data_IF_299461526894
#
_entry.id   IF_299461526894
#
_cell.length_a   1.000
_cell.length_b   1.000
_cell.length_c   1.000
_cell.angle_alpha   90.00
_cell.angle_beta   90.00
_cell.angle_gamma   90.00
#
_symmetry.space_group_name_H-M   'P 1'
#
loop_
_entity.id
_entity.type
_entity.pdbx_description
1 polymer ?
#
# COMPACT_ATOMS: atom_id res chain seq x y z
N UNK A 1 13.96 29.31 3.54
CA UNK A 1 13.89 28.98 2.26
C UNK A 1 11.97 28.74 2.16
N UNK A 2 11.63 29.46 0.82
CA UNK A 2 10.38 28.80 0.90
C UNK A 2 9.98 27.39 0.37
N UNK A 3 9.31 26.96 0.97
CA UNK A 3 9.04 25.42 0.60
C UNK A 3 7.93 25.07 -0.56
N UNK A 4 8.24 23.99 -1.19
CA UNK A 4 7.89 23.94 -2.48
C UNK A 4 7.25 22.45 -2.75
N UNK A 5 6.62 21.85 -3.40
CA UNK A 5 5.73 20.88 -3.52
C UNK A 5 7.45 19.86 -4.66
N UNK A 6 7.83 18.84 -4.02
CA UNK A 6 8.86 18.05 -4.57
C UNK A 6 9.08 17.40 -6.08
N UNK A 7 7.65 17.07 -6.25
CA UNK A 7 6.79 16.96 -7.71
C UNK A 7 6.35 17.83 -8.81
N UNK A 8 5.70 19.08 -8.71
CA UNK A 8 5.81 20.09 -9.38
C UNK A 8 6.17 21.25 -9.19
N UNK A 9 6.94 21.75 -7.88
CA UNK A 9 7.75 22.65 -7.60
C UNK A 9 6.58 23.97 -7.41
N UNK A 10 5.16 23.71 -6.97
CA UNK A 10 4.24 24.61 -6.38
C UNK A 10 4.28 24.39 -4.81
N UNK A 11 4.21 26.30 -4.86
CA UNK A 11 3.88 26.48 -3.11
C UNK A 11 2.43 26.36 -2.42
N UNK A 12 1.73 26.14 -3.56
CA UNK A 12 0.17 25.97 -3.03
C UNK A 12 -0.09 24.56 -2.50
N UNK A 13 -0.86 24.71 -1.28
CA UNK A 13 -1.45 23.18 -0.99
C UNK A 13 -0.68 22.23 -0.72
N UNK A 14 0.38 22.40 0.20
CA UNK A 14 1.59 21.50 0.74
C UNK A 14 0.49 20.79 1.70
N UNK A 15 0.99 19.57 2.02
CA UNK A 15 0.59 18.83 2.92
C UNK A 15 1.66 17.71 3.51
N UNK A 16 1.06 17.09 4.30
CA UNK A 16 2.15 15.73 4.93
C UNK A 16 1.57 14.59 4.36
N UNK A 17 2.83 14.45 3.31
CA UNK A 17 2.69 12.77 2.82
C UNK A 17 3.44 11.82 3.75
N UNK A 18 2.49 10.71 3.87
CA UNK A 18 3.07 9.36 5.03
C UNK A 18 4.70 8.82 3.28
N UNK A 19 5.48 8.90 3.50
CA UNK A 19 6.24 8.57 2.96
C UNK A 19 6.18 6.63 2.67
N UNK A 20 6.25 6.18 3.97
CA UNK A 20 5.35 4.33 3.67
C UNK A 20 4.31 4.83 4.52
N UNK A 21 3.09 4.56 3.45
CA UNK A 21 1.52 4.15 3.97
C UNK A 21 1.48 4.06 5.42
N UNK A 22 0.21 4.98 5.99
CA UNK A 22 0.10 4.56 7.65
C UNK A 22 -0.59 2.90 7.53
N UNK A 23 -0.91 2.58 6.71
CA UNK A 23 -1.64 1.24 6.64
C UNK A 23 -0.41 0.23 6.40
N UNK A 24 0.48 0.20 5.90
CA UNK A 24 1.81 -0.47 5.94
C UNK A 24 2.76 -0.75 6.71
N UNK A 25 2.90 0.09 7.75
CA UNK A 25 3.53 1.00 8.78
C UNK A 25 3.10 1.21 9.90
N UNK A 26 3.68 0.95 11.57
CA UNK A 26 3.33 2.23 12.95
C UNK A 26 4.07 3.05 12.47
N UNK A 27 5.31 3.02 12.04
CA UNK A 27 6.45 4.52 11.94
C UNK A 27 5.76 5.46 10.98
N UNK A 28 5.95 6.82 12.00
CA UNK A 28 5.27 7.99 11.17
C UNK A 28 6.74 8.95 10.72
N UNK A 29 6.66 8.60 9.28
CA UNK A 29 8.02 9.16 8.16
C UNK A 29 7.23 10.08 7.01
N UNK A 30 6.91 11.54 8.16
CA UNK A 30 6.41 12.06 6.81
C UNK A 30 7.04 13.18 5.88
N UNK A 31 6.85 13.36 4.64
CA UNK A 31 7.37 14.47 4.06
C UNK A 31 6.70 15.37 3.90
N UNK A 32 6.82 16.91 4.31
CA UNK A 32 6.07 17.82 4.52
C UNK A 32 5.65 19.14 3.08
N UNK A 33 6.64 18.30 1.90
CA UNK A 33 7.04 19.06 0.82
C UNK A 33 5.66 18.79 -0.59
N UNK A 34 4.93 17.64 -0.32
CA UNK A 34 3.95 17.15 -1.27
C UNK A 34 2.45 18.18 -1.31
N UNK A 35 2.20 18.86 -2.25
CA UNK A 35 1.12 18.95 -2.56
C UNK A 35 0.02 18.30 -2.54
N UNK A 36 -1.01 18.33 -2.08
CA UNK A 36 -2.29 17.38 -1.24
C UNK A 36 -3.18 16.80 -2.37
N UNK A 37 -3.92 18.02 -3.39
CA UNK A 37 -4.89 17.65 -4.34
C UNK A 37 -3.89 16.74 -5.56
N UNK A 38 -3.06 16.82 -6.32
CA UNK A 38 -2.39 17.06 -7.09
C UNK A 38 -1.36 15.97 -6.85
N UNK A 39 -0.88 15.20 -5.96
CA UNK A 39 -0.19 14.15 -5.82
C UNK A 39 -0.51 13.50 -4.42
N UNK A 40 -0.19 13.96 -3.02
CA UNK A 40 -0.79 12.89 -2.26
C UNK A 40 -2.15 12.25 -1.88
N UNK A 41 -3.09 13.32 -2.47
CA UNK A 41 -4.43 12.35 -2.50
C UNK A 41 -4.53 11.08 -3.82
N UNK A 42 -3.70 11.97 -4.94
CA UNK A 42 -3.74 11.11 -6.24
C UNK A 42 -3.07 9.49 -5.99
N UNK A 43 -2.29 9.89 -5.47
CA UNK A 43 -1.15 8.33 -5.16
C UNK A 43 -2.00 7.17 -4.29
N UNK A 44 -3.07 8.22 -3.43
CA UNK A 44 -4.04 7.25 -2.74
C UNK A 44 -4.78 6.03 -4.06
N UNK A 45 -5.20 6.85 -4.58
CA UNK A 45 -6.07 6.58 -5.36
C UNK A 45 -5.49 5.38 -6.34
N UNK A 46 -4.20 5.94 -6.98
CA UNK A 46 -3.71 5.74 -8.61
C UNK A 46 -2.84 4.06 -7.91
N UNK A 47 -2.44 3.80 -6.80
CA UNK A 47 -1.65 2.67 -6.76
C UNK A 47 -1.15 2.28 -4.86
N UNK A 48 -1.73 3.51 -3.98
CA UNK A 48 -1.40 2.99 -2.60
C UNK A 48 -2.60 2.19 -2.40
N UNK A 49 -3.58 2.48 -2.55
CA UNK A 49 -4.93 1.77 -1.73
C UNK A 49 -4.81 0.44 -2.67
N UNK A 50 -4.84 -0.17 -3.61
CA UNK A 50 -3.95 -1.50 -4.51
C UNK A 50 -3.36 -2.47 -3.74
N UNK A 51 -2.02 -1.50 -3.27
CA UNK A 51 -0.70 -2.70 -2.64
C UNK A 51 -0.81 -2.42 -1.35
N UNK A 52 -2.13 -1.44 -0.49
CA UNK A 52 -2.46 -1.81 0.82
C UNK A 52 -3.44 -2.68 1.01
N UNK A 53 -4.64 -3.09 0.35
CA UNK A 53 -5.72 -4.04 -0.14
C UNK A 53 -5.27 -5.37 -0.29
N UNK A 54 -4.13 -5.44 -1.33
CA UNK A 54 -3.02 -6.64 -1.36
C UNK A 54 -2.33 -7.39 -0.07
N UNK A 55 -1.34 -6.16 0.66
CA UNK A 55 -0.78 -6.58 1.66
C UNK A 55 -1.53 -6.61 2.78
N UNK A 56 -3.02 -6.69 3.11
CA UNK A 56 -3.64 -6.24 4.37
C UNK A 56 -3.15 -7.46 5.09
N UNK A 57 -3.71 -8.80 4.32
CA UNK A 57 -3.06 -9.90 5.56
C UNK A 57 -1.71 -9.94 5.71
N UNK A 58 -0.65 -9.44 5.08
CA UNK A 58 0.35 -9.56 5.50
C UNK A 58 0.81 -8.49 6.76
N UNK A 59 0.15 -7.36 6.22
CA UNK A 59 0.41 -6.37 7.87
C UNK A 59 -0.02 -6.73 8.64
N UNK A 60 -1.56 -7.30 8.75
CA UNK A 60 -2.03 -7.55 9.66
C UNK A 60 -2.11 -8.68 10.45
N UNK A 61 -0.96 -10.08 10.20
CA UNK A 61 -0.40 -11.11 10.76
C UNK A 61 0.95 -10.00 11.58
N UNK A 62 1.62 -9.20 11.00
CA UNK A 62 2.16 -8.52 11.59
C UNK A 62 1.95 -7.47 12.64
N UNK A 63 0.64 -7.52 13.59
CA UNK A 63 -0.10 -6.66 13.98
C UNK A 63 -0.11 -4.84 13.42
N UNK A 64 0.56 -4.60 12.46
CA UNK A 64 0.39 -3.41 11.66
C UNK A 64 -1.03 -2.66 11.40
N UNK A 65 -1.33 -1.14 12.52
CA UNK A 65 -2.73 -1.00 12.65
C UNK A 65 -2.26 0.51 11.89
N UNK A 66 -3.37 1.11 11.15
CA UNK A 66 -3.69 2.38 10.86
C UNK A 66 -3.33 3.48 11.73
N UNK A 67 -2.58 4.36 12.23
CA UNK A 67 -2.44 5.63 13.62
C UNK A 67 -3.06 6.21 13.20
N UNK A 68 -4.52 6.41 12.48
CA UNK A 68 -5.45 7.50 12.22
C UNK A 68 -7.00 6.69 12.82
N UNK A 69 -6.60 5.39 12.90
CA UNK A 69 -7.90 4.85 13.77
C UNK A 69 -7.64 3.33 14.51
N UNK A 70 -6.45 3.26 14.69
CA UNK A 70 -5.82 2.02 15.18
C UNK A 70 -7.04 0.61 14.74
N UNK A 71 -7.03 0.68 13.52
CA UNK A 71 -7.58 -0.54 12.65
C UNK A 71 -7.00 -1.13 11.75
N UNK A 72 -7.14 -2.10 11.58
CA UNK A 72 -6.32 -3.55 10.19
C UNK A 72 -6.78 -2.62 8.84
N UNK A 73 -5.92 -3.17 8.05
CA UNK A 73 -6.51 -3.17 6.57
C UNK A 73 -7.23 -4.31 6.58
N UNK A 74 -8.50 -3.92 5.54
CA UNK A 74 -8.95 -4.77 4.89
C UNK A 74 -8.72 -5.55 3.77
N UNK A 75 -8.48 -6.96 3.99
CA UNK A 75 -8.26 -7.46 2.29
C UNK A 75 -9.53 -8.53 1.83
N UNK A 76 -9.54 -8.48 0.38
CA UNK A 76 -10.82 -9.09 0.28
C UNK A 76 -10.97 -10.85 0.39
N UNK A 77 -11.64 -11.59 0.60
CA UNK A 77 -11.82 -12.90 0.74
C UNK A 77 -13.11 -13.33 0.51
N UNK A 78 -13.38 -14.77 0.36
CA UNK A 78 -14.63 -15.60 0.41
C UNK A 78 -14.73 -16.23 1.48
N UNK A 79 -16.11 -16.04 1.42
CA UNK A 79 -16.87 -17.33 2.63
C UNK A 79 -17.81 -18.35 2.39
N UNK A 80 -17.53 -19.26 2.46
CA UNK A 80 -18.58 -20.33 1.90
C UNK A 80 -20.05 -20.79 3.17
N UNK A 81 -20.90 -20.33 2.95
CA UNK A 81 -21.85 -20.47 3.61
C UNK A 81 -22.86 -21.38 3.57
N UNK A 82 -23.03 -22.77 4.19
CA UNK A 82 -24.00 -23.70 3.27
C UNK A 82 -23.74 -23.75 1.82
N UNK A 83 -22.47 -23.92 1.10
CA UNK A 83 -22.44 -24.79 0.32
C UNK A 83 -22.36 -23.14 -0.97
N UNK A 84 -22.80 -21.91 -0.52
CA UNK A 84 -22.64 -20.83 -1.28
C UNK A 84 -21.62 -19.78 -1.11
N UNK A 85 -21.23 -19.78 -1.78
CA UNK A 85 -20.08 -18.55 -1.99
C UNK A 85 -20.12 -17.15 -1.95
N UNK A 86 -19.79 -16.61 -0.85
CA UNK A 86 -19.90 -14.85 -0.84
C UNK A 86 -18.34 -14.64 -0.81
N UNK A 87 -18.73 -12.86 -1.82
CA UNK A 87 -17.24 -12.15 -0.94
C UNK A 87 -17.23 -11.38 -0.60
N UNK A 88 -16.59 -10.59 0.32
CA UNK A 88 -16.66 -9.67 1.41
C UNK A 88 -15.81 -9.46 1.25
N UNK A 89 -14.62 -8.42 2.38
CA UNK A 89 -13.55 -8.09 2.54
C UNK A 89 -13.44 -8.31 4.50
N UNK A 90 -11.99 -8.72 4.71
CA UNK A 90 -12.19 -9.29 6.02
C UNK A 90 -10.54 -8.28 6.30
N UNK A 91 -10.06 -8.08 7.97
CA UNK A 91 -9.13 -7.55 8.09
C UNK A 91 -9.14 -8.46 9.35
N UNK A 92 -9.68 -8.87 10.63
CA UNK A 92 -9.69 -9.95 11.40
C UNK A 92 -10.69 -10.83 11.50
N UNK A 93 -10.48 -12.26 12.22
CA UNK A 93 -11.22 -13.39 12.12
C UNK A 93 -12.59 -12.67 12.74
N UNK A 94 -12.30 -11.96 13.65
CA UNK A 94 -13.95 -11.35 14.24
C UNK A 94 -14.68 -10.78 13.82
N UNK A 95 -14.03 -9.86 12.71
CA UNK A 95 -14.80 -9.39 11.75
C UNK A 95 -15.88 -10.32 10.72
N UNK A 96 -15.62 -11.32 10.41
CA UNK A 96 -16.75 -12.47 9.76
C UNK A 96 -17.78 -12.26 10.33
N UNK A 97 -18.08 -12.14 11.13
CA UNK A 97 -19.31 -12.44 12.30
C UNK A 97 -20.25 -11.15 12.65
N UNK A 98 -19.17 -9.73 12.00
CA UNK A 98 -19.45 -8.30 11.90
C UNK A 98 -19.50 -7.70 10.76
N UNK A 99 -19.66 -8.97 9.85
CA UNK A 99 -19.96 -8.70 8.32
C UNK A 99 -21.36 -7.82 8.19
N UNK A 100 -21.36 -6.59 7.71
CA UNK A 100 -23.03 -6.06 7.12
C UNK A 100 -23.34 -6.57 6.16
N UNK A 101 -22.83 -7.01 4.88
CA UNK A 101 -23.02 -7.55 3.68
C UNK A 101 -22.18 -8.32 3.27
N UNK A 102 -22.42 -9.52 3.04
CA UNK A 102 -22.02 -10.36 1.82
C UNK A 102 -22.41 -10.92 1.05
N UNK A 103 -22.39 -10.74 -0.73
CA UNK A 103 -22.68 -10.88 -1.79
C UNK A 103 -22.54 -12.29 -2.17
N UNK A 104 -22.61 -12.91 -2.88
CA UNK A 104 -23.00 -14.16 -3.41
C UNK A 104 -21.84 -14.21 -4.52
N UNK A 105 -20.68 -14.81 -5.21
CA UNK A 105 -20.19 -14.69 -5.58
C UNK A 105 -20.78 -15.09 -7.58
N UNK A 106 -22.18 -15.61 -7.57
CA UNK A 106 -22.84 -15.55 -9.02
C UNK A 106 -23.66 -14.01 -8.51
N UNK A 107 -23.64 -13.77 -8.02
CA UNK A 107 -24.29 -12.54 -7.49
C UNK A 107 -25.95 -12.52 -7.13
N UNK A 108 -26.56 -13.79 -6.51
CA UNK A 108 -27.61 -14.08 -6.48
C UNK A 108 -28.39 -13.97 -5.24
N UNK A 109 -27.38 -14.28 -4.17
CA UNK A 109 -27.87 -14.03 -2.77
C UNK A 109 -27.08 -12.99 -2.08
N UNK A 110 -27.36 -12.77 -1.16
CA UNK A 110 -26.73 -11.41 0.17
C UNK A 110 -27.01 -12.05 1.24
N UNK A 111 -25.98 -12.09 2.56
CA UNK A 111 -25.97 -12.24 3.31
C UNK A 111 -25.67 -11.16 4.51
N UNK A 112 -26.07 -10.82 5.20
CA UNK A 112 -25.63 -9.55 6.58
C UNK A 112 -27.06 -9.34 7.28
N UNK A 113 -26.62 -8.09 7.96
CA UNK A 113 -28.13 -7.77 8.65
C UNK A 113 -29.24 -7.53 8.42
N UNK A 114 -30.48 -7.54 8.65
CA UNK A 114 -31.95 -7.60 8.11
C UNK A 114 -31.86 -6.18 7.92
N UNK A 115 -31.64 -5.13 8.87
CA UNK A 115 -31.35 -3.89 8.51
C UNK A 115 -31.20 -3.43 7.09
N UNK A 116 -29.86 -3.74 6.84
CA UNK A 116 -29.37 -3.41 6.33
C UNK A 116 -29.38 -3.76 4.50
N UNK A 117 -30.06 -5.55 4.68
CA UNK A 117 -30.33 -5.97 3.51
C UNK A 117 -31.94 -5.45 3.21
N UNK A 118 -32.75 -5.47 3.83
CA UNK A 118 -33.72 -4.60 3.51
C UNK A 118 -33.98 -3.22 2.53
N UNK A 119 -32.93 -2.50 3.06
CA UNK A 119 -32.27 -0.99 2.56
C UNK A 119 -31.61 -1.20 1.15
N UNK A 120 -31.27 -2.67 0.43
CA UNK A 120 -30.87 -2.91 -0.52
C UNK A 120 -32.03 -2.55 -1.60
N UNK A 121 -31.93 -1.91 -2.78
CA UNK A 121 -33.14 -1.73 -3.60
C UNK A 121 -32.84 -3.50 -4.58
N UNK A 122 -34.48 -3.15 -4.46
CA UNK A 122 -34.74 -5.08 -4.68
C UNK A 122 -34.55 -6.03 -3.98
N UNK A 123 -34.38 -5.32 -3.00
CA UNK A 123 -35.03 -6.44 -1.51
C UNK A 123 -36.38 -6.29 -1.13
N UNK A 124 -37.20 -7.24 -1.75
CA UNK A 124 -38.68 -7.24 -0.82
C UNK A 124 -38.52 -8.56 0.40
N UNK A 125 -39.37 -8.03 1.08
CA UNK A 125 -39.72 -8.70 2.58
C UNK A 125 -39.84 -10.24 2.54
N UNK A 126 -40.37 -10.45 1.21
CA UNK A 126 -40.07 -11.94 0.93
C UNK A 126 -39.24 -13.04 0.65
N UNK A 127 -38.39 -12.23 -0.18
CA UNK A 127 -37.37 -13.06 -0.12
C UNK A 127 -36.15 -12.46 0.98
N UNK A 128 -36.77 -12.15 2.03
CA UNK A 128 -35.55 -12.27 3.32
C UNK A 128 -35.31 -13.60 4.13
N UNK A 129 -34.44 -14.06 4.26
CA UNK A 129 -34.63 -15.29 5.42
C UNK A 129 -33.87 -14.96 6.63
N UNK A 130 -34.42 -14.79 7.99
CA UNK A 130 -33.90 -15.03 8.59
C UNK A 130 -32.69 -16.08 9.25
N UNK A 131 -31.80 -16.02 9.35
CA UNK A 131 -30.79 -17.16 9.39
C UNK A 131 -29.86 -16.86 10.40
N UNK A 132 -29.41 -17.95 11.50
CA UNK A 132 -28.48 -17.54 12.64
C UNK A 132 -27.36 -18.38 12.13
N UNK A 133 -26.01 -17.69 11.98
CA UNK A 133 -24.87 -17.55 11.36
C UNK A 133 -24.41 -18.49 12.24
N UNK A 134 -24.47 -19.10 13.53
CA UNK A 134 -24.11 -19.73 14.17
C UNK A 134 -24.42 -21.14 14.69
N UNK A 135 -25.68 -21.36 13.69
CA UNK A 135 -25.95 -22.37 13.18
C UNK A 135 -25.25 -23.23 11.92
N UNK A 136 -24.56 -21.82 10.98
CA UNK A 136 -24.30 -22.44 9.89
C UNK A 136 -22.75 -22.95 9.79
N UNK A 137 -22.89 -23.87 8.65
CA UNK A 137 -21.22 -24.25 8.39
C UNK A 137 -20.56 -22.98 7.80
N UNK A 138 -19.69 -22.59 7.92
CA UNK A 138 -18.62 -21.61 7.94
C UNK A 138 -17.26 -21.92 7.29
N UNK A 139 -16.99 -21.76 5.88
CA UNK A 139 -15.53 -22.04 5.60
C UNK A 139 -14.88 -20.77 5.03
N UNK A 140 -13.41 -20.12 5.13
CA UNK A 140 -13.46 -18.83 4.95
C UNK A 140 -12.19 -19.70 3.99
N UNK A 141 -12.16 -19.03 2.92
CA UNK A 141 -11.67 -19.22 1.55
C UNK A 141 -10.37 -17.32 1.67
N UNK A 142 -9.05 -17.63 2.02
CA UNK A 142 -8.18 -16.45 1.61
C UNK A 142 -7.38 -16.84 0.75
N UNK A 143 -6.91 -15.52 -0.49
CA UNK A 143 -6.21 -15.96 -1.61
C UNK A 143 -5.10 -15.02 -1.25
N UNK A 144 -3.62 -15.30 -0.97
CA UNK A 144 -2.41 -14.37 -0.82
C UNK A 144 -2.04 -14.38 -2.25
N UNK A 145 -2.08 -12.99 -2.98
CA UNK A 145 -1.39 -12.40 -4.36
C UNK A 145 -0.36 -12.31 -3.89
N UNK A 146 0.57 -13.22 -4.39
CA UNK A 146 2.08 -12.27 -3.71
C UNK A 146 2.37 -11.83 -5.56
N UNK A 147 2.05 -11.58 -6.46
CA UNK A 147 2.24 -11.36 -7.95
C UNK A 147 2.50 -9.57 -7.95
N UNK A 148 1.80 -8.93 -6.84
CA UNK A 148 1.46 -7.64 -5.94
C UNK A 148 2.91 -7.14 -5.77
N UNK A 149 4.10 -7.81 -5.33
CA UNK A 149 5.61 -7.79 -5.39
C UNK A 149 6.40 -7.21 -6.99
N UNK A 150 5.78 -7.86 -7.66
CA UNK A 150 6.46 -7.36 -9.14
C UNK A 150 5.06 -6.75 -10.01
N UNK A 151 3.84 -6.23 -9.38
CA UNK A 151 3.46 -5.18 -10.28
C UNK A 151 3.83 -3.80 -10.27
N UNK A 152 2.98 -3.32 -11.24
CA UNK A 152 3.39 -1.82 -11.56
C UNK A 152 2.72 -0.65 -10.16
N UNK A 153 1.88 -0.53 -9.41
CA UNK A 153 1.38 -0.42 -8.55
C UNK A 153 2.87 -0.32 -7.30
N UNK A 154 3.25 -1.59 -7.26
CA UNK A 154 4.03 -2.17 -6.42
C UNK A 154 5.41 -0.58 -6.56
N UNK A 155 5.54 -0.82 -7.67
CA UNK A 155 7.34 -0.27 -8.28
C UNK A 155 6.97 1.16 -8.10
N UNK A 156 5.23 1.86 -8.17
CA UNK A 156 5.21 3.23 -8.35
C UNK A 156 5.60 3.50 -6.70
N UNK A 157 4.76 2.68 -6.00
CA UNK A 157 4.96 2.94 -4.43
C UNK A 157 6.67 2.71 -3.84
N UNK A 158 7.37 2.03 -4.11
CA UNK A 158 8.45 1.97 -3.92
C UNK A 158 9.03 3.12 -4.61
N UNK A 159 8.89 3.50 -5.93
CA UNK A 159 9.88 4.99 -6.13
C UNK A 159 9.25 6.20 -5.69
N UNK A 160 8.28 5.80 -4.97
CA UNK A 160 7.13 7.26 -4.34
C UNK A 160 8.12 7.06 -2.80
N UNK A 161 8.56 5.96 -2.30
CA UNK A 161 8.87 5.63 -0.91
C UNK A 161 10.40 6.42 -0.92
N UNK A 162 11.29 5.97 -2.00
CA UNK A 162 12.53 6.24 -2.41
C UNK A 162 12.88 7.29 -2.47
N UNK A 163 11.99 8.02 -3.36
CA UNK A 163 12.68 9.69 -3.92
C UNK A 163 11.38 10.73 -2.15
N UNK A 164 10.90 10.35 -2.00
CA UNK A 164 10.41 11.10 -0.36
C UNK A 164 11.26 11.08 0.61
N UNK A 165 11.94 9.77 0.85
CA UNK A 165 12.42 9.84 1.69
C UNK A 165 14.30 10.44 1.73
N UNK A 166 14.57 10.30 0.56
CA UNK A 166 15.58 10.86 -0.25
C UNK A 166 15.32 12.40 -0.18
N UNK A 167 14.43 12.63 -0.56
CA UNK A 167 14.04 14.10 -0.83
C UNK A 167 14.26 14.79 1.53
N UNK A 168 13.61 14.13 1.44
CA UNK A 168 13.51 14.36 3.11
C UNK A 168 15.48 14.40 4.10
N UNK A 169 15.66 13.45 3.65
CA UNK A 169 17.06 13.43 4.18
C UNK A 169 18.35 14.34 3.86
N UNK A 170 18.21 14.72 2.54
CA UNK A 170 18.73 15.69 1.75
C UNK A 170 18.17 16.96 1.66
N UNK A 171 17.61 16.96 2.57
CA UNK A 171 16.54 18.65 2.96
C UNK A 171 16.45 19.12 1.11
N UNK A 172 16.20 18.09 0.22
CA UNK A 172 15.58 18.96 -0.46
C UNK A 172 14.15 19.29 -0.73
N UNK A 173 13.58 20.93 -1.25
CA UNK A 173 12.52 21.42 -0.74
C UNK A 173 11.85 21.86 -2.19
N UNK A 174 12.42 21.71 -3.10
CA UNK A 174 11.86 22.03 -4.40
C UNK A 174 12.04 21.16 -5.79
N UNK A 175 11.12 20.83 -6.73
CA UNK A 175 11.42 20.07 -7.33
C UNK A 175 12.68 20.60 -8.49
N UNK A 176 13.60 19.34 -8.39
CA UNK A 176 14.73 19.21 -9.24
C UNK A 176 15.09 18.74 -10.88
N UNK A 177 15.38 19.14 -11.81
CA UNK A 177 15.47 18.68 -13.00
C UNK A 177 16.17 17.30 -13.00
N UNK A 178 16.69 16.63 -12.05
CA UNK A 178 17.49 15.83 -11.99
C UNK A 178 16.40 14.47 -11.68
N UNK A 179 15.72 14.77 -11.22
CA UNK A 179 14.46 13.69 -10.80
C UNK A 179 13.06 13.44 -11.90
N UNK A 180 13.44 14.38 -12.33
CA UNK A 180 12.44 14.46 -13.81
C UNK A 180 11.83 13.01 -14.49
N UNK A 181 12.77 12.19 -14.29
CA UNK A 181 12.08 10.54 -14.65
C UNK A 181 11.86 9.64 -14.08
N UNK A 182 12.21 9.32 -12.86
CA UNK A 182 11.17 9.03 -11.30
C UNK A 182 9.98 9.57 -10.79
N UNK A 183 9.97 11.14 -10.96
CA UNK A 183 8.51 11.82 -10.49
C UNK A 183 7.86 11.65 -12.17
N UNK A 184 7.82 11.18 -13.42
CA UNK A 184 7.35 11.08 -14.03
C UNK A 184 6.68 9.73 -13.98
N UNK A 185 7.81 8.24 -13.55
CA UNK A 185 7.70 7.37 -13.37
C UNK A 185 6.17 7.05 -12.30
N UNK A 186 6.50 8.17 -10.99
CA UNK A 186 5.99 7.82 -9.86
C UNK A 186 4.36 8.75 -10.13
N UNK A 187 4.43 9.59 -11.00
CA UNK A 187 2.99 10.36 -11.18
C UNK A 187 2.26 9.84 -11.99
N UNK A 188 2.70 9.02 -13.38
CA UNK A 188 1.91 8.93 -14.79
C UNK A 188 2.04 7.32 -14.61
N UNK A 189 3.16 6.61 -14.17
CA UNK A 189 3.26 5.01 -14.39
C UNK A 189 3.79 4.57 -15.79
N UNK A 190 4.74 5.82 -16.43
CA UNK A 190 5.34 5.87 -17.95
C UNK A 190 6.70 5.83 -17.94
N UNK A 191 7.34 5.88 -18.57
CA UNK A 191 8.65 5.99 -18.46
C UNK A 191 9.86 4.82 -18.34
N UNK A 192 10.62 4.99 -17.99
CA UNK A 192 11.42 4.28 -17.40
C UNK A 192 11.62 3.61 -15.90
N UNK A 193 10.91 2.40 -15.77
CA UNK A 193 11.01 1.87 -14.56
C UNK A 193 12.45 1.75 -14.27
N UNK A 194 12.29 2.70 -12.95
CA UNK A 194 13.53 3.04 -11.84
C UNK A 194 13.80 1.47 -10.90
N UNK A 195 12.82 0.76 -10.59
CA UNK A 195 12.50 0.09 -9.82
C UNK A 195 13.19 -1.02 -10.05
N UNK A 196 13.98 -1.79 -9.65
CA UNK A 196 14.52 -3.46 -9.68
C UNK A 196 14.35 -4.51 -8.56
N UNK A 197 14.04 -5.93 -8.89
CA UNK A 197 14.09 -6.80 -7.55
C UNK A 197 15.43 -6.98 -7.46
N UNK A 198 15.91 -6.76 -6.17
CA UNK A 198 17.14 -7.42 -5.64
C UNK A 198 17.13 -9.35 -5.62
N UNK A 199 17.86 -9.94 -6.89
CA UNK A 199 18.40 -11.13 -6.12
C UNK A 199 19.24 -11.42 -5.76
N UNK A 200 20.07 -10.63 -4.88
CA UNK A 200 21.37 -11.31 -4.88
C UNK A 200 21.51 -12.28 -3.50
N UNK A 201 22.04 -13.26 -3.36
CA UNK A 201 21.98 -13.50 -2.15
C UNK A 201 22.74 -13.42 -0.91
N UNK A 202 23.66 -12.81 -1.46
CA UNK A 202 24.77 -12.11 0.08
C UNK A 202 24.42 -10.46 0.31
N UNK A 203 22.97 -9.91 -0.48
CA UNK A 203 22.53 -8.50 0.02
C UNK A 203 21.28 -9.17 0.72
N UNK A 204 20.60 -10.18 0.29
CA UNK A 204 19.34 -10.95 0.80
C UNK A 204 20.13 -11.71 2.64
N UNK A 205 21.04 -12.18 2.59
CA UNK A 205 21.51 -12.45 3.72
C UNK A 205 21.95 -11.44 4.68
N UNK A 206 22.52 -9.85 3.88
CA UNK A 206 23.44 -9.04 4.64
C UNK A 206 21.67 -8.06 5.36
N UNK A 207 20.69 -8.33 4.85
CA UNK A 207 19.60 -7.61 4.99
C UNK A 207 19.19 -8.69 6.67
N UNK A 208 18.70 -9.34 5.93
CA UNK A 208 18.41 -10.53 6.85
C UNK A 208 19.36 -10.74 8.56
N UNK A 209 20.32 -10.44 8.24
CA UNK A 209 20.91 -10.53 9.88
C UNK A 209 21.14 -9.29 10.60
N UNK A 210 20.37 -7.97 10.03
CA UNK A 210 20.48 -6.98 10.30
C UNK A 210 18.87 -6.37 10.86
N UNK A 211 17.88 -7.38 10.09
CA UNK A 211 16.39 -6.56 10.15
C UNK A 211 15.83 -7.93 10.82
N UNK A 212 14.43 -7.25 12.20
CA UNK A 212 13.49 -8.02 12.33
C UNK A 212 12.89 -8.34 11.52
N UNK A 213 12.20 -9.11 11.22
CA UNK A 213 10.60 -9.88 10.31
C UNK A 213 9.73 -8.44 10.75
N UNK A 214 8.65 -7.97 9.44
CA UNK A 214 7.96 -6.90 9.95
C UNK A 214 8.60 -5.62 9.37
N UNK A 215 9.90 -5.33 10.15
CA UNK A 215 10.73 -4.33 9.83
C UNK A 215 10.84 -3.34 8.17
N UNK A 216 11.10 -2.11 7.78
CA UNK A 216 11.05 -1.71 6.88
C UNK A 216 12.48 -1.47 6.73
N UNK A 217 13.38 -1.25 5.65
CA UNK A 217 14.87 -0.98 6.02
C UNK A 217 15.04 -0.12 4.66
N UNK A 218 15.46 1.47 5.11
CA UNK A 218 16.57 2.34 3.38
C UNK A 218 17.28 2.38 3.96
N UNK A 219 18.27 2.29 2.48
CA UNK A 219 19.46 2.43 2.45
C UNK A 219 19.78 3.31 1.63
N UNK A 220 20.71 3.99 1.29
CA UNK A 220 21.17 5.55 0.17
C UNK A 220 22.19 4.50 0.10
N UNK A 221 22.58 4.60 -1.07
CA UNK A 221 24.35 4.47 -1.62
C UNK A 221 24.65 4.99 -3.34
N UNK A 222 25.79 5.60 -3.45
CA UNK A 222 26.31 6.01 -4.65
C UNK A 222 26.65 4.72 -5.37
N UNK A 223 26.23 4.02 -6.23
CA UNK A 223 26.65 3.31 -7.65
C UNK A 223 28.61 3.64 -7.73
N UNK A 224 28.89 2.74 -8.61
CA UNK A 224 30.44 3.16 -9.49
C UNK A 224 30.34 3.49 -10.62
N UNK A 225 29.22 3.75 -11.31
CA UNK A 225 28.53 4.54 -12.21
C UNK A 225 28.23 6.31 -11.71
N UNK A 226 28.69 6.68 -10.34
CA UNK A 226 27.69 7.62 -9.38
C UNK A 226 26.48 8.22 -9.79
N UNK A 227 25.28 6.85 -9.71
CA UNK A 227 24.62 6.99 -9.64
C UNK A 227 23.61 6.86 -8.07
N UNK A 228 22.85 7.39 -7.98
CA UNK A 228 22.35 7.88 -6.53
C UNK A 228 20.87 6.14 -6.52
N UNK A 229 21.13 5.60 -5.56
CA UNK A 229 20.26 4.03 -5.17
C UNK A 229 19.89 4.45 -3.90
N UNK A 230 18.70 3.92 -3.87
CA UNK A 230 18.07 3.57 -2.41
C UNK A 230 17.58 2.04 -2.44
N UNK A 231 18.57 1.06 -1.84
CA UNK A 231 18.24 -0.14 -1.31
C UNK A 231 16.88 0.14 -0.50
N UNK A 232 15.30 -0.53 -0.57
CA UNK A 232 14.33 -0.84 -0.39
C UNK A 232 14.19 -2.30 0.58
N UNK A 233 13.95 -2.31 1.68
CA UNK A 233 13.20 -4.00 2.01
C UNK A 233 12.10 -3.23 2.97
N UNK A 234 10.92 -4.14 2.00
CA UNK A 234 9.65 -4.06 2.89
C UNK A 234 9.06 -5.31 3.81
N UNK A 235 9.09 -5.08 4.74
CA UNK A 235 8.14 -6.55 5.97
C UNK A 235 9.60 -7.64 5.82
N UNK A 236 11.00 -7.16 5.75
CA UNK A 236 11.95 -8.46 5.40
C UNK A 236 11.68 -9.59 4.08
N UNK A 237 10.54 -9.14 3.72
CA UNK A 237 9.80 -9.60 2.46
C UNK A 237 10.98 -10.09 1.07
N UNK A 238 10.29 -8.70 0.68
CA UNK A 238 11.11 -8.32 -0.69
C UNK A 238 12.56 -7.54 -0.59
N UNK A 239 13.28 -7.10 -1.42
CA UNK A 239 14.04 -6.20 -1.26
C UNK A 239 14.09 -5.48 -2.80
N UNK A 240 13.85 -3.60 -2.77
CA UNK A 240 13.96 -3.57 -4.09
C UNK A 240 15.47 -2.42 -4.45
N UNK A 241 15.75 -2.16 -5.34
CA UNK A 241 16.70 -1.24 -5.42
C UNK A 241 15.64 0.04 -6.47
N UNK A 242 15.84 1.34 -6.29
CA UNK A 242 15.50 2.34 -7.11
C UNK A 242 16.79 3.21 -7.31
N UNK A 243 17.01 3.01 -8.61
CA UNK A 243 17.86 3.95 -8.86
C UNK A 243 16.96 5.65 -9.03
N UNK A 244 17.35 6.47 -8.67
CA UNK A 244 16.71 7.71 -8.23
C UNK A 244 17.16 8.89 -8.91
N UNK A 245 18.98 8.99 -9.27
CA UNK A 245 19.33 9.83 -10.55
C UNK A 245 20.65 9.12 -11.14
N UNK A 246 20.84 9.62 -12.56
CA UNK A 246 22.09 8.95 -12.99
C UNK A 246 23.12 10.28 -12.52
N UNK A 247 23.46 10.35 -11.64
CA UNK A 247 24.13 10.98 -11.07
C UNK A 247 24.35 11.68 -9.51
N UNK A 248 25.45 12.21 -9.06
CA UNK A 248 25.47 12.55 -7.49
C UNK A 248 24.71 13.82 -7.26
N UNK A 249 23.86 14.28 -6.60
CA UNK A 249 22.97 15.44 -6.77
C UNK A 249 24.00 16.10 -5.17
N UNK A 250 24.64 17.26 -6.43
CA UNK A 250 25.11 18.39 -5.18
C UNK A 250 24.41 18.62 -3.86
N UNK A 251 24.82 18.57 -2.50
CA UNK A 251 24.35 19.14 -1.43
C UNK A 251 24.74 20.68 -2.02
N UNK A 252 23.29 21.31 -1.40
CA UNK A 252 23.44 23.30 -1.37
C UNK A 252 23.95 23.02 0.03
#
# INVERSE_FOLDING_TARGET
MTRRCIYCGTEKDLSKSDIIPDALTSAKIINPNVCRVAHNNKFSDMFENEVIEKLALITNELDVKSSKGNHYASYPASVIVDGTEYSTKMSTEAELFNQKIMRSVDGKSIIGPIDKIKNIKGASNENVTEIDINQLEIEKKIVLDLSIFFGKSMYRLIAKIAFEWYCLNNSVTDKLSEFNPIINFITTGEGKNPVSIVGNEKIYNFFNQMMDMGSHTLISYVDEDASVNILISLFGIAIYNVRLSDYVIPQW
#
